data_IF_046387020415
#
_entry.id   IF_046387020415
#
_cell.length_a   1.000
_cell.length_b   1.000
_cell.length_c   1.000
_cell.angle_alpha   90.00
_cell.angle_beta   90.00
_cell.angle_gamma   90.00
#
_symmetry.space_group_name_H-M   'P 1'
#
loop_
_entity.id
_entity.type
_entity.pdbx_description
1 polymer ?
#
# COMPACT_ATOMS: atom_id res chain seq x y z
N UNK A 1 -25.04 2.24 -0.29
CA UNK A 1 -24.79 1.39 0.61
C UNK A 1 -24.78 1.80 2.08
N UNK A 2 -25.57 1.19 3.02
CA UNK A 2 -25.74 1.78 4.32
C UNK A 2 -24.62 2.03 5.09
N UNK A 3 -24.46 2.89 5.91
CA UNK A 3 -23.01 3.19 6.79
C UNK A 3 -22.84 1.95 7.90
N UNK A 4 -21.94 1.25 7.38
CA UNK A 4 -21.70 0.06 7.81
C UNK A 4 -21.48 0.32 9.55
N UNK A 5 -22.19 0.32 10.40
CA UNK A 5 -21.89 0.48 12.05
C UNK A 5 -19.88 -0.12 12.21
N UNK A 6 -19.57 1.10 12.77
CA UNK A 6 -18.68 1.03 13.32
C UNK A 6 -18.21 -0.79 14.24
N UNK A 7 -17.50 -1.47 13.60
CA UNK A 7 -17.24 -2.73 14.83
C UNK A 7 -17.19 -2.34 15.67
N UNK A 8 -17.42 -3.25 16.88
CA UNK A 8 -17.19 -3.08 18.27
C UNK A 8 -16.14 -3.62 18.76
N UNK A 9 -14.95 -4.07 17.71
CA UNK A 9 -13.69 -4.25 18.00
C UNK A 9 -12.76 -2.89 17.93
N UNK A 10 -13.45 -2.08 17.32
CA UNK A 10 -12.73 -1.23 17.04
C UNK A 10 -11.70 -0.72 17.84
N UNK A 11 -10.56 0.07 17.87
CA UNK A 11 -9.81 0.67 19.17
C UNK A 11 -10.48 2.07 19.04
N UNK A 12 -10.01 2.29 20.27
CA UNK A 12 -10.99 3.80 20.55
C UNK A 12 -10.54 5.24 19.69
N UNK A 13 -9.07 5.17 19.50
CA UNK A 13 -8.47 5.81 18.69
C UNK A 13 -7.87 5.22 17.51
N UNK A 14 -7.22 6.08 16.87
CA UNK A 14 -5.92 5.61 15.70
C UNK A 14 -5.13 6.06 16.36
N UNK A 15 -4.13 5.36 16.31
CA UNK A 15 -2.75 5.36 17.30
C UNK A 15 -1.90 7.01 16.69
N UNK A 16 -0.95 6.82 17.46
CA UNK A 16 0.11 8.15 17.26
C UNK A 16 1.38 7.42 16.67
N UNK A 17 1.90 7.58 15.17
CA UNK A 17 2.80 7.04 14.72
C UNK A 17 3.78 7.92 14.28
N UNK A 18 4.84 8.10 14.66
CA UNK A 18 6.15 8.60 14.63
C UNK A 18 6.47 9.14 13.21
N UNK A 19 6.77 10.14 12.78
CA UNK A 19 7.42 10.77 11.47
C UNK A 19 8.60 9.62 11.06
N UNK A 20 8.69 9.35 9.94
CA UNK A 20 9.97 8.66 9.49
C UNK A 20 10.92 9.01 8.48
N UNK A 21 11.92 9.14 8.77
CA UNK A 21 12.47 10.02 8.20
C UNK A 21 12.98 9.73 6.74
N UNK A 22 13.21 10.70 5.37
CA UNK A 22 12.71 9.58 3.79
C UNK A 22 11.16 9.39 3.52
N UNK A 23 10.66 9.73 4.17
CA UNK A 23 8.88 9.06 4.14
C UNK A 23 7.72 10.52 4.00
N UNK A 24 7.82 10.71 2.88
CA UNK A 24 6.36 12.14 2.89
C UNK A 24 4.89 10.88 2.31
N UNK A 25 3.63 11.19 3.12
CA UNK A 25 2.51 10.80 2.54
C UNK A 25 1.47 12.10 1.52
N UNK A 26 0.90 11.45 0.77
CA UNK A 26 0.33 12.50 0.23
C UNK A 26 -1.28 11.48 0.23
N UNK A 27 -2.64 12.27 -0.34
CA UNK A 27 -3.74 11.60 -0.21
C UNK A 27 -4.42 12.37 -1.41
N UNK A 28 -5.43 11.78 -1.90
CA UNK A 28 -6.67 12.83 -2.85
C UNK A 28 -8.12 12.08 -2.98
N UNK A 29 -8.79 12.67 -2.66
CA UNK A 29 -10.42 12.63 -2.98
C UNK A 29 -10.72 12.26 -4.25
N UNK A 30 -10.72 11.68 -4.81
CA UNK A 30 -10.94 11.66 -6.49
C UNK A 30 -12.07 11.17 -6.66
N UNK A 31 -13.06 10.50 -5.90
CA UNK A 31 -14.08 9.91 -6.13
C UNK A 31 -14.14 8.80 -6.84
N UNK A 32 -13.72 7.36 -7.16
CA UNK A 32 -13.22 6.36 -7.69
C UNK A 32 -14.27 5.55 -7.51
N UNK A 33 -14.68 5.81 -6.42
CA UNK A 33 -15.61 4.75 -5.64
C UNK A 33 -16.58 5.56 -4.73
N UNK A 34 -16.22 5.90 -3.52
CA UNK A 34 -16.31 6.77 -2.50
C UNK A 34 -16.22 8.26 -2.51
N UNK A 35 -17.49 8.74 -1.92
CA UNK A 35 -17.25 9.99 -1.52
C UNK A 35 -17.26 11.30 -0.62
N UNK A 36 -16.27 11.85 -0.46
CA UNK A 36 -16.36 12.71 0.73
C UNK A 36 -14.75 12.31 1.44
N UNK A 37 -14.27 11.02 1.05
CA UNK A 37 -12.96 10.81 1.66
C UNK A 37 -11.65 10.14 0.65
N UNK A 38 -10.60 10.28 0.90
CA UNK A 38 -9.40 9.86 0.27
C UNK A 38 -9.50 8.75 -0.37
N UNK A 39 -9.12 8.36 -1.47
CA UNK A 39 -9.24 7.19 -2.12
C UNK A 39 -7.98 6.63 -3.08
N UNK A 40 -7.28 7.77 -2.83
CA UNK A 40 -5.59 7.54 -3.72
C UNK A 40 -4.37 8.21 -2.60
N UNK A 41 -3.92 6.86 -2.50
CA UNK A 41 -2.93 7.03 -1.29
C UNK A 41 -1.32 7.57 -1.97
N UNK A 42 -0.34 8.46 -1.93
CA UNK A 42 1.26 7.71 -2.60
C UNK A 42 1.90 8.13 -1.54
N UNK A 43 2.89 7.24 -0.98
CA UNK A 43 4.24 7.66 -0.39
C UNK A 43 5.32 8.02 -1.31
N UNK A 44 5.64 9.13 -1.35
CA UNK A 44 7.03 9.87 -1.78
C UNK A 44 8.45 9.18 -0.89
N UNK A 45 9.21 8.34 -1.31
CA UNK A 45 10.62 8.11 -0.85
C UNK A 45 11.68 8.51 -0.90
N UNK A 46 12.84 8.93 0.07
CA UNK A 46 13.65 9.50 -0.59
C UNK A 46 15.04 8.42 -1.40
N UNK A 47 15.67 8.78 -2.41
CA UNK A 47 16.47 8.47 -2.76
C UNK A 47 17.77 7.34 -2.56
N UNK A 48 17.49 6.22 -2.58
CA UNK A 48 18.49 5.22 -2.21
C UNK A 48 17.62 4.39 -1.21
N UNK A 49 16.20 4.62 -1.05
CA UNK A 49 15.20 3.69 -0.20
C UNK A 49 15.04 2.68 -0.72
N UNK A 50 15.64 1.30 0.51
CA UNK A 50 15.40 0.21 0.05
C UNK A 50 14.25 -0.19 0.44
N UNK A 51 13.43 -1.50 -0.26
CA UNK A 51 11.97 -2.09 -0.60
C UNK A 51 12.02 -3.59 -0.25
N UNK A 52 11.14 -4.05 0.73
CA UNK A 52 10.82 -5.51 0.46
C UNK A 52 9.56 -5.42 0.60
N UNK A 53 9.03 -6.68 -0.23
CA UNK A 53 7.84 -6.89 -0.42
C UNK A 53 7.23 -8.13 -0.60
N UNK A 54 6.11 -8.63 -0.17
CA UNK A 54 5.75 -9.95 -0.12
C UNK A 54 4.27 -9.85 -0.97
N UNK A 55 3.22 -10.66 -1.61
CA UNK A 55 2.71 -10.56 -2.71
C UNK A 55 1.96 -11.39 -2.51
N UNK A 56 0.04 -11.73 -3.24
CA UNK A 56 -0.63 -12.96 -3.32
C UNK A 56 0.09 -13.75 -3.89
N UNK A 57 0.00 -15.04 -3.56
CA UNK A 57 0.14 -16.43 -4.30
C UNK A 57 -0.88 -16.75 -5.21
N UNK A 58 -2.06 -16.04 -5.61
CA UNK A 58 -3.14 -15.98 -6.28
C UNK A 58 -2.76 -16.42 -7.69
N UNK A 59 -3.27 -17.48 -8.63
CA UNK A 59 -3.00 -17.37 -9.72
C UNK A 59 -3.71 -16.64 -10.74
N UNK A 60 -4.51 -15.71 -10.39
CA UNK A 60 -5.16 -14.42 -10.55
C UNK A 60 -4.53 -13.18 -10.39
N UNK A 61 -3.28 -13.01 -10.19
CA UNK A 61 -2.99 -11.91 -9.50
C UNK A 61 -2.77 -10.89 -10.34
N UNK A 62 -3.63 -9.54 -10.01
CA UNK A 62 -3.67 -8.07 -10.37
C UNK A 62 -2.90 -7.87 -11.20
N UNK A 63 -2.70 -7.03 -12.11
CA UNK A 63 -2.12 -6.21 -13.17
C UNK A 63 -0.74 -5.53 -11.84
N UNK A 64 -1.25 -4.88 -10.78
CA UNK A 64 -0.46 -4.54 -9.86
C UNK A 64 0.65 -5.05 -9.11
N UNK A 65 -0.14 -6.73 -8.93
CA UNK A 65 1.19 -7.08 -8.44
C UNK A 65 1.65 -7.84 -9.30
N UNK A 66 1.55 -8.13 -10.31
CA UNK A 66 2.42 -8.70 -11.31
C UNK A 66 3.55 -7.49 -11.54
N UNK A 67 2.97 -6.49 -11.61
CA UNK A 67 4.32 -5.09 -11.59
C UNK A 67 5.45 -5.49 -10.65
N UNK A 68 4.49 -4.89 -9.40
CA UNK A 68 5.26 -4.66 -7.75
C UNK A 68 6.43 -6.28 -8.15
N UNK A 69 6.03 -7.41 -8.55
CA UNK A 69 7.02 -8.76 -8.42
C UNK A 69 8.75 -8.09 -9.59
N UNK A 70 7.86 -7.57 -10.37
CA UNK A 70 8.86 -7.64 -11.83
C UNK A 70 10.00 -5.95 -11.00
N UNK A 71 9.09 -5.18 -10.35
CA UNK A 71 9.91 -3.83 -9.72
C UNK A 71 10.37 -4.21 -8.43
N UNK A 72 10.44 -5.17 -7.61
CA UNK A 72 11.32 -5.64 -6.54
C UNK A 72 12.30 -6.02 -6.71
N UNK A 73 12.78 -7.10 -8.40
CA UNK A 73 13.97 -7.31 -8.48
C UNK A 73 15.02 -6.31 -8.22
N UNK A 74 14.55 -4.94 -8.57
CA UNK A 74 15.50 -3.68 -8.62
C UNK A 74 16.05 -3.57 -6.76
N UNK A 75 15.34 -3.79 -5.89
CA UNK A 75 15.78 -3.76 -4.55
C UNK A 75 15.56 -2.36 -4.15
N UNK A 76 15.31 -1.01 -5.07
CA UNK A 76 14.67 0.22 -4.45
C UNK A 76 13.85 0.69 -4.42
N UNK A 77 13.22 1.70 -3.79
CA UNK A 77 11.67 2.39 -4.42
C UNK A 77 11.52 4.00 -3.94
N UNK A 78 10.85 4.24 -4.80
CA UNK A 78 10.78 5.84 -4.96
C UNK A 78 9.08 5.98 -4.54
N UNK A 79 8.43 5.69 -4.42
CA UNK A 79 6.76 5.59 -4.29
C UNK A 79 6.56 4.71 -4.18
N UNK A 80 5.27 3.93 -3.26
CA UNK A 80 3.73 3.66 -3.19
C UNK A 80 2.66 4.13 -3.54
N UNK A 81 2.17 3.73 -4.40
CA UNK A 81 0.96 4.41 -5.32
C UNK A 81 -0.09 3.71 -5.47
N UNK A 82 -1.25 3.92 -4.62
CA UNK A 82 -2.31 3.21 -3.88
C UNK A 82 -3.33 3.54 -4.66
N UNK A 83 -4.76 2.91 -5.04
CA UNK A 83 -5.63 3.07 -4.83
C UNK A 83 -6.97 2.50 -4.41
N UNK A 84 -7.97 3.29 -3.82
CA UNK A 84 -9.24 2.16 -2.88
C UNK A 84 -10.01 2.72 -3.95
N UNK A 85 -11.34 1.32 -3.83
CA UNK A 85 -12.55 1.30 -4.63
C UNK A 85 -12.93 0.64 -5.82
N UNK A 86 -11.57 0.46 -6.61
CA UNK A 86 -11.02 -0.57 -7.83
C UNK A 86 -9.91 -1.29 -8.01
N UNK A 87 -10.37 -2.53 -7.46
CA UNK A 87 -8.72 -3.34 -7.67
C UNK A 87 -8.02 -4.06 -9.04
N UNK A 88 -8.30 -3.86 -10.17
CA UNK A 88 -8.20 -3.38 -11.33
C UNK A 88 -8.00 -4.95 -11.58
N UNK A 89 -7.81 -6.03 -10.70
CA UNK A 89 -8.08 -7.43 -11.09
C UNK A 89 -9.06 -7.95 -11.77
N UNK A 90 -8.89 -8.65 -12.93
CA UNK A 90 -9.84 -9.32 -13.90
C UNK A 90 -10.14 -8.52 -15.37
N UNK A 91 -9.37 -7.25 -15.88
CA UNK A 91 -9.60 -6.28 -16.23
C UNK A 91 -8.49 -6.19 -17.77
N UNK A 92 -7.66 -6.84 -17.74
CA UNK A 92 -7.01 -7.87 -18.73
C UNK A 92 -6.26 -6.76 -18.72
N UNK A 93 -5.85 -6.23 -20.36
CA UNK A 93 -4.72 -5.79 -21.20
C UNK A 93 -5.00 -4.06 -20.45
N UNK A 94 -6.60 -3.42 -20.00
CA UNK A 94 -7.13 -2.30 -19.54
C UNK A 94 -6.29 -1.96 -18.26
N UNK A 95 -6.32 -3.25 -17.40
CA UNK A 95 -5.64 -2.83 -15.92
C UNK A 95 -3.67 -2.85 -15.75
N UNK A 96 -3.62 -3.73 -17.03
CA UNK A 96 -2.13 -3.60 -17.33
C UNK A 96 -1.40 -2.05 -17.98
N UNK A 97 -2.65 -1.43 -18.63
CA UNK A 97 -2.21 -0.04 -19.07
C UNK A 97 -2.76 0.92 -17.80
N UNK A 98 -3.64 0.50 -17.08
CA UNK A 98 -3.51 1.58 -16.00
C UNK A 98 -2.26 1.17 -15.04
N UNK A 99 -1.71 0.40 -14.89
CA UNK A 99 -0.85 0.32 -13.98
C UNK A 99 0.35 0.79 -14.75
N UNK A 100 0.57 1.00 -16.16
CA UNK A 100 1.78 1.05 -16.35
C UNK A 100 1.77 2.98 -16.59
N UNK A 101 0.39 3.56 -16.98
CA UNK A 101 0.01 4.84 -16.69
C UNK A 101 0.57 5.37 -15.67
N UNK A 102 -0.45 4.80 -14.39
CA UNK A 102 0.44 5.32 -12.95
C UNK A 102 1.75 5.48 -12.81
N UNK A 103 2.18 4.23 -13.06
CA UNK A 103 3.90 4.00 -13.19
C UNK A 103 4.53 5.41 -13.34
N UNK A 104 4.16 5.39 -15.14
CA UNK A 104 4.93 6.42 -15.64
C UNK A 104 4.54 7.54 -15.15
N UNK A 105 3.84 8.22 -15.08
CA UNK A 105 3.27 9.28 -14.27
C UNK A 105 4.10 9.99 -12.86
N UNK A 106 3.75 8.83 -12.29
CA UNK A 106 5.07 8.86 -11.03
C UNK A 106 6.21 8.97 -10.63
N UNK A 107 6.84 8.29 -12.10
CA UNK A 107 7.91 8.63 -12.18
C UNK A 107 8.66 9.67 -12.91
N UNK A 108 7.50 10.29 -13.56
CA UNK A 108 8.50 11.64 -14.40
C UNK A 108 7.90 12.65 -12.96
N UNK A 109 6.88 12.43 -12.50
CA UNK A 109 6.77 13.56 -11.29
C UNK A 109 8.20 13.30 -10.14
N UNK A 110 8.42 12.22 -10.36
CA UNK A 110 9.15 12.27 -8.81
C UNK A 110 10.62 12.00 -9.45
N UNK A 111 11.02 12.25 -10.62
CA UNK A 111 12.18 12.22 -11.19
C UNK A 111 13.05 10.87 -10.98
N UNK A 112 12.44 9.86 -11.19
CA UNK A 112 12.93 8.14 -10.46
C UNK A 112 12.88 7.25 -11.70
N UNK A 113 13.22 5.93 -11.54
CA UNK A 113 13.07 5.19 -12.67
C UNK A 113 11.55 4.35 -11.85
N UNK A 114 10.51 3.91 -13.37
CA UNK A 114 9.41 3.19 -13.04
C UNK A 114 9.93 1.96 -12.22
N UNK A 115 10.58 1.09 -12.62
CA UNK A 115 10.86 -0.26 -11.62
C UNK A 115 11.41 0.13 -10.26
N UNK A 116 11.31 1.78 -9.56
CA UNK A 116 11.28 2.12 -7.92
C UNK A 116 9.93 2.67 -7.97
N UNK A 117 8.68 2.11 -8.56
CA UNK A 117 7.47 2.88 -8.25
C UNK A 117 6.49 1.51 -8.19
N UNK A 118 6.11 0.85 -6.92
CA UNK A 118 5.05 0.11 -6.35
C UNK A 118 3.87 0.70 -6.51
N UNK A 119 3.01 0.25 -6.89
CA UNK A 119 1.41 0.43 -7.34
C UNK A 119 0.67 -0.72 -5.99
N UNK A 120 -0.58 -0.53 -5.92
CA UNK A 120 -1.35 -1.44 -5.22
C UNK A 120 -2.70 -0.96 -5.30
N UNK A 121 -3.76 -1.84 -5.69
CA UNK A 121 -4.79 -1.70 -5.79
C UNK A 121 -6.35 -2.77 -4.76
N UNK A 122 -7.23 -1.74 -4.76
CA UNK A 122 -8.25 -2.92 -3.78
C UNK A 122 -9.78 -1.90 -4.24
N UNK A 123 -10.67 -2.84 -3.98
CA UNK A 123 -11.91 -2.53 -4.49
C UNK A 123 -12.97 -3.84 -5.36
N UNK A 124 -13.30 -3.67 -5.96
CA UNK A 124 -14.60 -4.07 -7.09
C UNK A 124 -13.81 -5.17 -8.03
N UNK A 125 -13.71 -6.26 -8.02
CA UNK A 125 -13.27 -7.03 -8.79
C UNK A 125 -13.97 -6.74 -10.64
N UNK A 126 -12.69 -6.94 -11.53
CA UNK A 126 -13.77 -7.05 -12.86
C UNK A 126 -14.39 -5.54 -13.59
N UNK A 127 -14.63 -4.14 -12.45
CA UNK A 127 -14.67 -3.06 -12.58
C UNK A 127 -14.25 -2.25 -13.47
N UNK A 128 -14.33 -1.64 -14.68
CA UNK A 128 -13.50 -0.79 -15.54
C UNK A 128 -12.88 0.43 -15.21
N UNK A 129 -11.17 0.56 -15.82
CA UNK A 129 -10.81 1.51 -14.80
C UNK A 129 -10.48 2.58 -14.96
N UNK A 130 -10.70 3.95 -13.84
CA UNK A 130 -11.12 5.10 -13.92
C UNK A 130 -9.79 6.13 -14.24
N UNK A 131 -8.64 5.52 -14.99
CA UNK A 131 -7.00 5.65 -15.05
C UNK A 131 -7.21 7.39 -14.95
N UNK A 132 -7.21 8.24 -16.28
CA UNK A 132 -7.21 9.63 -16.24
C UNK A 132 -7.16 10.16 -15.16
N UNK A 133 -8.38 9.66 -14.37
CA UNK A 133 -8.38 10.79 -13.04
C UNK A 133 -7.19 10.57 -11.80
N UNK A 134 -6.65 9.62 -12.26
CA UNK A 134 -5.26 8.81 -11.24
C UNK A 134 -4.59 10.01 -11.64
N UNK A 135 -4.19 9.80 -12.68
CA UNK A 135 -2.63 10.29 -13.29
C UNK A 135 -3.16 11.81 -13.84
N UNK A 136 -4.20 12.33 -13.85
CA UNK A 136 -4.34 13.48 -14.00
C UNK A 136 -3.99 14.54 -12.54
N UNK A 137 -4.45 13.96 -11.56
CA UNK A 137 -4.29 14.34 -10.09
C UNK A 137 -2.94 14.19 -9.64
N UNK A 138 -1.96 13.88 -10.18
CA UNK A 138 -0.42 13.96 -9.74
C UNK A 138 -0.09 15.49 -9.49
N UNK A 139 -0.03 15.91 -9.84
CA UNK A 139 0.36 17.68 -9.21
C UNK A 139 -0.42 17.88 -7.90
N UNK A 140 -1.58 18.26 -8.04
CA UNK A 140 -2.36 18.44 -6.62
C UNK A 140 -2.04 17.38 -5.90
N UNK A 141 -1.52 15.95 -5.83
CA UNK A 141 -1.48 15.33 -5.22
C UNK A 141 -0.12 14.96 -5.01
N UNK A 142 0.95 15.71 -5.02
CA UNK A 142 1.99 15.94 -4.04
C UNK A 142 2.19 17.09 -3.73
N UNK A 143 1.38 17.78 -3.89
CA UNK A 143 1.10 19.30 -3.33
C UNK A 143 0.43 18.86 -1.80
N UNK A 144 -0.01 18.05 -1.58
CA UNK A 144 -1.41 17.92 -0.32
C UNK A 144 -0.55 16.92 0.84
N UNK A 145 0.22 17.05 1.12
CA UNK A 145 0.92 16.19 2.43
C UNK A 145 0.05 15.79 3.28
N UNK A 146 -0.04 14.20 3.94
CA UNK A 146 -0.89 13.67 4.38
C UNK A 146 -0.75 13.24 5.85
N UNK A 147 -1.81 12.97 6.88
CA UNK A 147 -1.00 12.28 7.94
C UNK A 147 -0.71 10.44 7.65
N UNK A 148 -0.58 9.86 8.62
CA UNK A 148 -0.86 8.58 8.73
C UNK A 148 -2.03 8.07 8.96
N UNK A 149 -2.95 8.91 9.21
CA UNK A 149 -4.41 8.58 9.64
C UNK A 149 -4.99 8.82 7.99
N UNK A 150 -5.11 9.73 7.43
CA UNK A 150 -5.83 10.27 6.24
C UNK A 150 -5.03 9.17 5.06
N UNK A 151 -3.66 8.70 5.22
CA UNK A 151 -3.29 7.70 4.42
C UNK A 151 -3.62 6.46 4.86
N UNK A 152 -3.56 5.94 6.07
CA UNK A 152 -4.73 4.83 6.23
C UNK A 152 -5.97 4.37 5.95
N UNK A 153 -6.91 5.74 6.32
CA UNK A 153 -7.86 5.91 4.93
C UNK A 153 -8.47 6.11 3.95
N UNK A 154 -7.18 6.57 3.32
CA UNK A 154 -7.12 6.62 2.07
C UNK A 154 -7.29 4.82 1.65
N UNK A 155 -7.07 3.96 1.51
CA UNK A 155 -7.20 2.40 0.98
C UNK A 155 -7.89 1.82 1.86
N UNK A 156 -8.76 2.02 2.73
CA UNK A 156 -9.76 1.62 3.53
C UNK A 156 -10.47 1.22 2.21
N UNK A 157 -11.71 0.19 2.62
CA UNK A 157 -13.16 -0.30 1.46
C UNK A 157 -13.91 -0.69 2.24
N UNK A 158 -13.88 -1.73 2.60
CA UNK A 158 -15.21 -2.46 3.80
C UNK A 158 -14.90 -2.48 5.09
N UNK A 159 -13.68 -2.13 5.38
CA UNK A 159 -12.98 -1.92 6.32
C UNK A 159 -13.93 -0.40 7.40
N UNK A 160 -14.25 -0.60 8.51
CA UNK A 160 -15.31 0.13 9.52
C UNK A 160 -14.19 1.04 10.38
N UNK A 161 -13.09 0.69 10.25
CA UNK A 161 -12.37 1.86 11.16
C UNK A 161 -10.73 1.66 10.50
N UNK A 162 -9.52 2.71 10.62
CA UNK A 162 -8.45 2.71 10.28
C UNK A 162 -7.81 1.86 11.14
N UNK A 163 -6.77 1.33 10.77
CA UNK A 163 -5.71 0.07 11.62
C UNK A 163 -4.38 0.67 10.99
N UNK A 164 -3.48 1.10 12.30
CA UNK A 164 -1.89 1.43 12.12
C UNK A 164 -1.64 0.92 13.42
N UNK A 165 0.02 0.98 13.55
CA UNK A 165 1.13 0.46 14.77
C UNK A 165 2.51 1.25 14.53
N UNK A 166 3.12 1.26 15.29
CA UNK A 166 4.50 1.87 15.54
C UNK A 166 5.01 1.42 16.14
N UNK A 167 6.25 0.97 16.85
CA UNK A 167 7.43 0.63 17.28
C UNK A 167 8.78 1.11 17.16
N UNK A 168 9.19 1.39 18.11
CA UNK A 168 10.75 1.56 18.32
C UNK A 168 11.82 0.52 18.20
N UNK A 169 12.95 0.80 18.18
CA UNK A 169 14.16 -0.90 18.89
C UNK A 169 15.64 0.39 19.00
N UNK A 170 16.69 -0.27 19.85
CA UNK A 170 17.91 -0.21 18.86
C UNK A 170 18.65 -0.75 18.44
N UNK A 171 19.38 -0.57 17.59
CA UNK A 171 20.14 -1.51 16.73
C UNK A 171 21.51 -0.81 16.47
N UNK A 172 22.19 -1.54 17.32
CA UNK A 172 23.90 -1.03 17.50
C UNK A 172 23.81 0.40 18.00
N UNK A 173 23.21 0.83 19.41
CA UNK A 173 23.00 1.83 19.80
C UNK A 173 22.39 3.01 19.24
N UNK A 174 22.05 2.88 17.35
CA UNK A 174 21.10 3.64 17.03
C UNK A 174 19.32 3.39 17.47
N UNK A 175 18.99 4.15 17.88
CA UNK A 175 17.45 4.15 17.85
C UNK A 175 16.45 4.14 16.73
N UNK A 176 16.14 3.46 16.27
CA UNK A 176 15.55 3.52 15.29
C UNK A 176 13.81 3.17 15.00
N UNK A 177 12.72 3.69 14.37
CA UNK A 177 11.33 3.89 14.08
C UNK A 177 10.49 2.66 13.26
N UNK A 178 9.89 2.58 13.51
CA UNK A 178 8.79 1.85 12.41
C UNK A 178 7.23 2.31 12.21
N UNK A 179 6.60 2.28 11.60
CA UNK A 179 5.75 2.78 11.72
C UNK A 179 5.24 2.29 10.69
N UNK A 180 3.58 1.54 10.75
CA UNK A 180 2.93 1.14 9.35
C UNK A 180 1.91 1.38 9.41
N UNK A 181 0.68 1.28 8.97
CA UNK A 181 -0.77 0.43 8.29
C UNK A 181 -1.40 0.15 7.47
N UNK A 182 -2.61 -0.87 7.89
CA UNK A 182 -2.80 -1.71 6.93
C UNK A 182 -4.63 -1.62 6.64
N UNK A 183 -4.87 -2.68 5.76
CA UNK A 183 -6.71 -2.26 5.38
C UNK A 183 -6.89 -3.74 5.05
N UNK A 184 -8.10 -4.43 5.05
CA UNK A 184 -8.43 -5.68 4.87
C UNK A 184 -9.84 -6.00 6.10
N UNK A 185 -10.43 -6.40 5.84
CA UNK A 185 -11.93 -6.83 6.65
C UNK A 185 -12.79 -8.16 6.13
N UNK A 186 -12.77 -8.70 4.71
CA UNK A 186 -13.24 -9.41 4.57
C UNK A 186 -12.25 -9.66 3.20
N UNK A 187 -12.72 -10.86 2.37
CA UNK A 187 -10.94 -11.55 1.60
C UNK A 187 -10.05 -11.72 1.64
N UNK A 188 -9.97 -12.39 3.21
CA UNK A 188 -9.00 -12.77 3.74
C UNK A 188 -8.45 -14.62 4.69
N UNK A 189 -7.78 -14.76 3.93
CA UNK A 189 -6.83 -16.08 3.86
C UNK A 189 -5.32 -16.18 4.11
N UNK A 190 -5.17 -17.23 5.08
CA UNK A 190 -3.41 -17.55 4.93
C UNK A 190 -2.92 -17.89 3.18
N UNK A 191 -1.83 -17.56 3.41
CA UNK A 191 -0.91 -17.53 1.89
C UNK A 191 -1.65 -16.02 1.24
N UNK A 192 -1.89 -14.78 1.93
CA UNK A 192 -1.90 -13.96 1.56
C UNK A 192 -3.12 -13.36 0.76
N UNK A 193 -3.79 -12.59 1.64
CA UNK A 193 -5.29 -12.54 1.59
C UNK A 193 -5.79 -11.04 1.42
N UNK A 194 -6.67 -10.42 0.85
CA UNK A 194 -7.16 -9.17 0.76
C UNK A 194 -7.00 -8.37 1.72
N UNK A 195 -5.21 -8.17 1.99
CA UNK A 195 -4.64 -7.20 2.88
C UNK A 195 -3.96 -6.32 1.94
N UNK A 196 -4.03 -5.22 2.44
CA UNK A 196 -2.92 -3.73 1.81
C UNK A 196 -2.24 -3.48 3.40
N UNK A 197 -0.75 -3.85 3.21
CA UNK A 197 0.27 -3.22 4.25
C UNK A 197 0.68 -1.89 3.98
N UNK A 198 1.57 -1.14 4.52
CA UNK A 198 2.20 -0.54 4.03
C UNK A 198 3.27 0.00 5.45
N UNK A 199 4.45 -0.38 5.49
CA UNK A 199 5.33 -0.42 6.22
C UNK A 199 6.34 0.65 6.08
N UNK A 200 6.87 1.48 7.01
CA UNK A 200 7.92 2.29 7.14
C UNK A 200 9.16 2.33 8.43
N UNK A 201 10.25 2.68 8.31
CA UNK A 201 11.39 2.30 8.62
C UNK A 201 12.51 3.25 8.85
N UNK A 202 13.28 4.07 9.18
CA UNK A 202 14.47 5.00 9.29
C UNK A 202 15.77 3.88 9.31
N UNK A 203 15.34 2.38 9.56
CA UNK A 203 16.07 1.89 9.86
C UNK A 203 17.18 1.49 8.29
N UNK A 204 18.45 2.01 8.51
CA UNK A 204 19.00 1.67 7.18
C UNK A 204 19.44 -0.08 6.98
N UNK A 205 18.84 -0.52 6.38
CA UNK A 205 18.95 -1.89 6.45
C UNK A 205 18.81 -2.64 4.69
N UNK A 206 19.62 -3.19 3.91
CA UNK A 206 19.52 -3.43 2.79
C UNK A 206 18.49 -4.44 2.35
N UNK A 207 18.34 -4.15 0.94
CA UNK A 207 16.97 -5.00 0.26
C UNK A 207 16.87 -6.36 0.69
N UNK A 208 18.07 -7.28 0.59
CA UNK A 208 18.34 -8.86 0.90
C UNK A 208 17.99 -9.04 2.23
N UNK A 209 18.10 -8.44 3.13
CA UNK A 209 18.16 -8.85 4.40
C UNK A 209 16.60 -8.18 4.94
N UNK A 210 16.26 -6.95 4.55
CA UNK A 210 14.83 -6.37 4.93
C UNK A 210 13.93 -7.43 4.38
N UNK A 211 13.97 -7.92 3.03
CA UNK A 211 12.99 -8.78 2.54
C UNK A 211 13.56 -10.54 3.37
N UNK A 212 14.17 -10.77 3.63
CA UNK A 212 13.84 -11.55 4.41
C UNK A 212 13.48 -11.81 5.92
N UNK A 213 13.20 -10.35 6.57
CA UNK A 213 12.70 -9.75 8.09
C UNK A 213 10.85 -10.04 7.96
N UNK A 214 11.02 -9.28 6.09
CA UNK A 214 9.96 -9.05 5.99
C UNK A 214 8.68 -10.63 5.52
N UNK A 215 9.41 -11.40 4.83
CA UNK A 215 9.09 -12.71 5.28
C UNK A 215 8.51 -13.56 6.25
N UNK A 216 9.52 -13.54 7.24
CA UNK A 216 9.23 -14.00 8.28
C UNK A 216 8.17 -13.84 9.10
N UNK A 217 8.50 -12.29 9.33
CA UNK A 217 7.33 -11.85 10.46
C UNK A 217 5.73 -12.16 9.51
N UNK A 218 5.93 -11.47 7.80
CA UNK A 218 4.55 -11.86 7.57
C UNK A 218 3.63 -13.53 7.53
N UNK A 219 4.37 -14.47 7.41
CA UNK A 219 4.65 -15.76 7.98
C UNK A 219 3.96 -15.85 9.18
N UNK A 220 4.38 -15.16 10.16
CA UNK A 220 3.98 -15.44 11.74
C UNK A 220 2.59 -14.47 12.15
N UNK A 221 2.20 -13.54 10.96
CA UNK A 221 0.92 -12.23 11.46
C UNK A 221 0.30 -12.52 9.79
N UNK A 222 0.56 -11.61 9.18
CA UNK A 222 -0.60 -11.74 7.82
C UNK A 222 -0.49 -12.63 7.87
N UNK A 223 0.09 -13.87 7.06
CA UNK A 223 -0.41 -15.16 6.82
C UNK A 223 -1.26 -16.45 7.77
N UNK A 224 -1.25 -15.32 8.73
CA UNK A 224 -1.73 -16.52 10.11
C UNK A 224 -3.03 -16.09 10.16
N UNK A 225 -4.15 -15.08 9.63
CA UNK A 225 -4.89 -14.52 9.80
C UNK A 225 -5.73 -14.56 8.80
N UNK A 226 -7.29 -15.52 9.51
CA UNK A 226 -8.45 -15.76 8.18
C UNK A 226 -10.01 -15.09 8.89
N UNK A 227 -10.25 -14.71 7.79
CA UNK A 227 -11.94 -13.98 7.93
C UNK A 227 -12.90 -15.04 7.67
N UNK A 228 -12.83 -15.17 6.33
CA UNK A 228 -13.96 -15.77 5.29
C UNK A 228 -13.03 -16.82 4.58
N UNK A 229 -11.82 -17.18 4.36
CA UNK A 229 -11.24 -18.12 3.43
C UNK A 229 -11.21 -17.91 2.41
N UNK A 230 -11.53 -16.46 1.45
CA UNK A 230 -11.27 -15.88 0.59
C UNK A 230 -9.96 -15.53 0.19
N UNK A 231 -8.85 -16.15 -0.40
CA UNK A 231 -7.73 -15.55 -0.93
C UNK A 231 -7.85 -14.78 -1.80
N UNK A 232 -7.21 -13.89 -1.90
CA UNK A 232 -6.95 -12.43 -3.03
C UNK A 232 -6.27 -12.39 -3.99
N UNK A 233 -6.91 -11.26 -4.85
CA UNK A 233 -6.02 -11.50 -6.24
C UNK A 233 -5.27 -10.39 -5.96
N UNK A 234 -5.01 -9.17 -5.17
CA UNK A 234 -4.32 -7.99 -4.77
C UNK A 234 -3.36 -7.89 -3.46
N UNK A 235 -3.09 -9.17 -3.10
CA UNK A 235 -2.55 -8.62 -1.43
C UNK A 235 -1.21 -8.40 -1.56
N UNK A 236 -0.73 -7.38 -1.23
CA UNK A 236 0.45 -7.07 -0.78
C UNK A 236 1.12 -6.30 0.40
N UNK A 237 1.88 -6.17 0.72
CA UNK A 237 2.69 -5.86 2.01
C UNK A 237 3.72 -5.06 1.40
N UNK A 238 3.98 -4.19 1.76
CA UNK A 238 5.51 -3.16 0.89
C UNK A 238 5.63 -2.43 1.90
N UNK A 239 7.21 -2.52 2.83
CA UNK A 239 8.10 -1.99 3.22
C UNK A 239 9.25 -1.58 2.81
N UNK A 240 9.21 0.05 3.27
CA UNK A 240 10.57 0.61 3.02
C UNK A 240 11.29 1.21 4.13
N UNK A 241 12.51 0.82 3.77
CA UNK A 241 13.79 1.31 4.48
C UNK A 241 14.54 2.52 4.18
N UNK A 242 14.45 3.51 4.91
CA UNK A 242 14.55 5.00 4.07
C UNK A 242 16.19 5.70 4.60
#
# INVERSE_FOLDING_TARGET
MGATSVSPLAPAAFPELPAITGVKLHTATLGIRYKGRPDVFLAELDPGTQVAAVFTTSTTASAAVRWGREALKGGTARAFFVNAGNSVAFTGKAGEKFVADKVETASKALGCDKAEIFTASTGVIGEPTTANRITDAMGDLLANDASWLDAAKAIMTTDTFPKGASATAKINGTTVSISGFAKGSGMIEPNMATMLGFIFTDAAIPHAVLQAILADCNNRSFNAITVDSDTSTSDTVLLAAT
#
